data_IF_340091615423
#
_entry.id   IF_340091615423
#
_cell.length_a   1.000
_cell.length_b   1.000
_cell.length_c   1.000
_cell.angle_alpha   90.00
_cell.angle_beta   90.00
_cell.angle_gamma   90.00
#
_symmetry.space_group_name_H-M   'P 1'
#
loop_
_entity.id
_entity.type
_entity.pdbx_description
1 polymer ?
#
# COMPACT_ATOMS: atom_id res chain seq x y z
N UNK A 1 -12.19 -12.39 -24.08
CA UNK A 1 -10.52 -11.97 -23.73
C UNK A 1 -10.97 -10.27 -23.83
N UNK A 2 -12.04 -9.34 -23.51
CA UNK A 2 -11.62 -8.06 -23.54
C UNK A 2 -10.13 -7.33 -22.82
N UNK A 3 -9.74 -6.51 -24.07
CA UNK A 3 -8.52 -5.17 -23.26
C UNK A 3 -9.32 -4.27 -22.75
N UNK A 4 -9.25 -4.58 -21.05
CA UNK A 4 -9.83 -3.41 -20.67
C UNK A 4 -8.37 -2.96 -20.49
N UNK A 5 -8.63 -1.47 -20.85
CA UNK A 5 -7.30 -0.55 -20.60
C UNK A 5 -6.79 -0.80 -19.00
N UNK A 6 -5.44 -1.58 -19.27
CA UNK A 6 -4.72 -1.94 -18.08
C UNK A 6 -3.94 -0.40 -18.09
N UNK A 7 -4.20 0.39 -17.15
CA UNK A 7 -3.07 1.28 -16.67
C UNK A 7 -1.74 0.39 -16.25
N UNK A 8 -0.75 1.03 -16.63
CA UNK A 8 0.36 -0.20 -16.37
C UNK A 8 0.91 -0.06 -15.05
N UNK A 9 0.69 0.79 -14.49
CA UNK A 9 1.28 1.08 -13.04
C UNK A 9 0.47 2.00 -11.89
N UNK A 10 0.95 1.55 -10.95
CA UNK A 10 -0.46 2.26 -9.79
C UNK A 10 -0.04 1.92 -8.42
N UNK A 11 -0.66 2.75 -7.32
CA UNK A 11 -0.25 2.90 -6.00
C UNK A 11 -0.86 1.95 -4.94
N UNK A 12 -0.34 1.24 -4.31
CA UNK A 12 -0.76 -0.46 -3.55
C UNK A 12 -0.99 0.10 -2.08
N UNK A 13 -1.90 0.34 -1.63
CA UNK A 13 -1.65 -0.07 0.18
C UNK A 13 -2.27 -1.10 0.65
N UNK A 14 -1.89 -1.07 1.73
CA UNK A 14 -2.40 -2.96 2.74
C UNK A 14 -3.07 -2.14 3.78
N UNK A 15 -4.05 -2.97 4.35
CA UNK A 15 -4.87 -2.72 5.52
C UNK A 15 -5.65 -4.04 5.72
N UNK A 16 -5.08 -4.30 7.20
CA UNK A 16 -5.46 -5.58 8.28
C UNK A 16 -4.85 -6.32 8.04
N UNK A 17 -4.04 -6.77 6.63
CA UNK A 17 -2.89 -8.11 6.45
C UNK A 17 -2.85 -8.90 7.55
N UNK A 18 -2.64 -10.07 7.44
CA UNK A 18 -2.03 -11.20 8.43
C UNK A 18 -0.77 -11.25 9.09
N UNK A 19 -0.15 -10.46 8.42
CA UNK A 19 1.46 -10.15 8.87
C UNK A 19 1.81 -9.85 9.86
N UNK A 20 2.46 -10.79 10.50
CA UNK A 20 2.50 -10.16 12.15
C UNK A 20 2.86 -8.66 12.37
N UNK A 21 1.41 -7.81 12.88
CA UNK A 21 1.93 -6.80 13.13
C UNK A 21 2.94 -7.14 14.50
N UNK A 22 3.75 -6.25 14.28
CA UNK A 22 5.20 -6.16 15.18
C UNK A 22 4.68 -6.00 16.09
N UNK A 23 4.70 -6.84 17.56
CA UNK A 23 4.13 -6.67 18.34
C UNK A 23 4.12 -5.20 18.93
N UNK A 24 5.37 -4.69 18.85
CA UNK A 24 5.10 -2.86 18.50
C UNK A 24 3.94 -2.14 17.81
N UNK A 25 3.92 -2.19 16.86
CA UNK A 25 2.61 -1.75 15.94
C UNK A 25 0.61 -2.33 16.76
N UNK A 26 1.09 -3.86 17.55
CA UNK A 26 -0.23 -4.04 17.92
C UNK A 26 -0.69 -3.08 19.60
N UNK A 27 1.01 -3.14 20.15
CA UNK A 27 0.44 -2.26 21.40
C UNK A 27 0.81 -1.22 21.18
N UNK A 28 1.48 -0.27 20.00
CA UNK A 28 1.07 1.34 19.73
C UNK A 28 -0.27 1.77 19.49
N UNK A 29 -1.19 0.56 18.91
CA UNK A 29 -2.75 1.25 18.42
C UNK A 29 -3.65 0.30 18.95
N UNK A 30 -3.07 -0.16 20.70
CA UNK A 30 -4.12 -1.03 21.53
C UNK A 30 -4.84 -2.57 20.31
N UNK A 31 -4.54 -2.63 19.29
CA UNK A 31 -5.61 -3.47 18.66
C UNK A 31 -6.37 -2.73 17.98
N UNK A 32 -6.22 -1.37 17.47
CA UNK A 32 -7.72 -0.80 16.66
C UNK A 32 -7.14 0.70 15.91
N UNK A 33 -5.81 0.66 15.93
CA UNK A 33 -5.50 1.90 15.35
C UNK A 33 -5.97 2.57 14.13
N UNK A 34 -5.41 3.73 14.47
CA UNK A 34 -5.59 4.98 13.33
C UNK A 34 -4.94 4.82 11.65
N UNK A 35 -5.09 3.82 11.79
CA UNK A 35 -4.60 3.47 10.15
C UNK A 35 -5.59 3.67 9.36
N UNK A 36 -6.87 3.73 9.60
CA UNK A 36 -7.60 4.30 8.33
C UNK A 36 -7.64 5.81 8.42
N UNK A 37 -7.17 7.06 9.67
CA UNK A 37 -7.38 8.28 9.36
C UNK A 37 -5.61 8.57 8.45
N UNK A 38 -4.59 7.56 9.14
CA UNK A 38 -3.28 7.34 8.11
C UNK A 38 -3.46 7.32 6.87
N UNK A 39 -4.42 6.25 6.62
CA UNK A 39 -4.76 5.45 5.27
C UNK A 39 -5.02 7.02 4.48
N UNK A 40 -6.22 7.37 5.14
CA UNK A 40 -6.85 8.80 4.44
C UNK A 40 -5.84 9.92 4.27
N UNK A 41 -5.53 10.06 4.95
CA UNK A 41 -4.08 11.12 5.11
C UNK A 41 -3.22 10.92 3.99
N UNK A 42 -2.87 10.11 4.02
CA UNK A 42 -1.46 9.31 2.81
C UNK A 42 -2.27 9.23 1.72
N UNK A 43 -3.55 8.80 1.26
CA UNK A 43 -3.60 8.91 0.28
C UNK A 43 -4.59 10.36 -0.32
N UNK A 44 -4.94 11.46 0.40
CA UNK A 44 -5.26 12.84 0.68
C UNK A 44 -3.76 13.47 0.09
N UNK A 45 -2.62 13.48 0.31
CA UNK A 45 -1.18 13.76 0.08
C UNK A 45 -0.86 12.63 -1.00
N UNK A 46 -0.83 11.70 -1.21
CA UNK A 46 -0.64 11.17 -2.90
C UNK A 46 -1.68 11.81 -4.13
N UNK A 47 -2.95 11.78 -3.97
CA UNK A 47 -3.51 12.58 -5.05
C UNK A 47 -3.55 13.40 -5.06
N UNK A 48 -3.25 14.82 -3.81
CA UNK A 48 -2.38 16.00 -4.24
C UNK A 48 -1.63 16.23 -5.07
N UNK A 49 -0.82 15.86 -5.06
CA UNK A 49 0.57 15.50 -5.54
C UNK A 49 0.85 14.93 -7.39
N UNK A 50 -0.06 13.61 -7.33
CA UNK A 50 -0.44 12.81 -8.20
C UNK A 50 -1.86 12.23 -8.29
N UNK A 51 -2.71 13.18 -9.06
CA UNK A 51 -3.87 13.08 -9.19
C UNK A 51 -4.62 11.89 -9.87
N UNK A 52 -3.25 11.72 -10.70
CA UNK A 52 -3.97 10.57 -12.05
C UNK A 52 -3.80 9.24 -11.63
N UNK A 53 -2.55 9.14 -10.80
CA UNK A 53 -2.00 7.87 -10.27
C UNK A 53 -3.19 7.10 -9.78
N UNK A 54 -3.48 5.65 -10.43
CA UNK A 54 -4.52 4.51 -9.31
C UNK A 54 -4.16 4.35 -8.39
N UNK A 55 -4.77 4.16 -7.41
CA UNK A 55 -4.86 3.50 -5.92
C UNK A 55 -5.84 2.46 -5.79
N UNK A 56 -4.86 1.00 -5.42
CA UNK A 56 -5.50 -0.36 -4.72
C UNK A 56 -5.70 0.14 -3.01
N UNK A 57 -6.38 -0.49 -2.65
CA UNK A 57 -6.69 -1.31 -1.08
C UNK A 57 -6.32 -2.46 -1.24
N UNK A 58 -5.40 -3.25 -0.76
CA UNK A 58 -5.17 -4.66 -0.67
C UNK A 58 -6.11 -5.06 1.16
N UNK A 59 -7.08 -5.96 1.16
CA UNK A 59 -7.87 -5.53 2.87
C UNK A 59 -7.81 -7.24 3.07
N UNK A 60 -7.73 -7.62 4.25
CA UNK A 60 -8.44 -9.06 4.72
C UNK A 60 -10.02 -8.71 5.46
N UNK A 61 -9.86 -7.52 6.14
CA UNK A 61 -10.94 -7.15 6.47
C UNK A 61 -12.07 -5.99 5.71
N UNK A 62 -12.67 -6.42 4.86
CA UNK A 62 -13.34 -6.00 4.03
C UNK A 62 -14.67 -5.10 4.81
N UNK A 63 -15.44 -5.29 6.08
CA UNK A 63 -16.16 -5.01 6.71
C UNK A 63 -15.83 -3.75 7.48
N UNK A 64 -14.37 -3.41 6.97
CA UNK A 64 -13.93 -2.07 7.77
C UNK A 64 -13.99 -1.38 6.95
N UNK A 65 -14.05 -1.37 5.81
CA UNK A 65 -14.11 -0.26 4.62
C UNK A 65 -15.64 0.23 4.09
N UNK A 66 -15.70 1.59 4.78
CA UNK A 66 -17.41 2.02 4.48
C UNK A 66 -17.08 2.44 3.36
N UNK A 67 -18.36 3.36 2.98
CA UNK A 67 -18.52 3.82 1.64
C UNK A 67 -18.16 5.05 1.28
N UNK A 68 -17.60 5.80 2.55
CA UNK A 68 -17.01 6.88 2.02
C UNK A 68 -14.82 6.44 1.62
N UNK A 69 -14.78 5.76 2.54
CA UNK A 69 -13.04 4.78 2.56
C UNK A 69 -13.32 4.25 0.92
N UNK A 70 -13.97 3.51 0.35
CA UNK A 70 -13.99 2.96 -0.92
C UNK A 70 -13.59 3.74 -2.21
N UNK A 71 -14.36 5.17 -1.70
CA UNK A 71 -14.38 6.15 -3.19
C UNK A 71 -13.00 6.90 -2.96
N UNK A 72 -12.04 6.63 -2.14
CA UNK A 72 -10.34 6.64 -1.94
C UNK A 72 -9.85 5.73 -3.29
N UNK A 73 -10.00 5.03 -3.66
CA UNK A 73 -9.76 3.65 -4.22
C UNK A 73 -10.19 3.45 -5.26
N UNK A 74 -9.29 2.99 -6.50
CA UNK A 74 -9.89 2.80 -7.99
C UNK A 74 -9.89 1.25 -7.66
N UNK A 75 -9.56 0.35 -6.78
CA UNK A 75 -9.62 -0.96 -6.60
C UNK A 75 -9.91 -1.05 -5.05
N UNK A 76 -10.44 -2.04 -4.80
CA UNK A 76 -10.56 -3.28 -3.17
C UNK A 76 -9.99 -4.41 -3.84
N UNK A 77 -9.30 -5.36 -2.98
CA UNK A 77 -8.62 -6.55 -3.43
C UNK A 77 -8.86 -7.48 -2.02
N UNK A 78 -9.65 -8.07 -2.06
CA UNK A 78 -10.12 -8.90 -0.78
C UNK A 78 -9.26 -9.78 -0.88
N UNK A 79 -8.13 -10.22 -0.13
CA UNK A 79 -6.78 -10.95 0.53
C UNK A 79 -7.01 -11.47 1.93
N UNK A 80 -7.55 -13.16 2.02
CA UNK A 80 -8.26 -13.85 2.96
C UNK A 80 -7.59 -14.93 3.45
N UNK A 81 -6.20 -15.03 2.56
CA UNK A 81 -5.93 -15.98 2.79
C UNK A 81 -4.04 -15.27 3.96
N UNK A 82 -3.51 -16.02 4.25
CA UNK A 82 -2.37 -16.10 5.34
C UNK A 82 -1.20 -15.86 4.89
N UNK A 83 -0.26 -15.52 4.80
CA UNK A 83 1.07 -15.75 4.26
C UNK A 83 2.11 -15.67 5.92
N UNK A 84 2.57 -16.78 5.96
CA UNK A 84 2.94 -16.69 7.38
C UNK A 84 4.52 -16.52 6.76
N UNK A 85 4.86 -15.56 6.49
CA UNK A 85 6.41 -14.92 6.57
C UNK A 85 5.98 -13.59 6.85
N UNK A 86 7.52 -13.21 7.14
CA UNK A 86 7.69 -11.76 7.49
C UNK A 86 7.81 -11.17 6.06
N UNK A 87 7.12 -9.93 6.25
CA UNK A 87 6.34 -9.10 4.95
C UNK A 87 5.44 -10.08 4.00
N UNK A 88 5.00 -10.60 4.49
CA UNK A 88 4.48 -11.95 3.65
C UNK A 88 3.12 -11.64 3.02
N UNK A 89 3.06 -10.82 3.20
CA UNK A 89 1.18 -10.33 2.36
C UNK A 89 1.55 -8.89 1.65
N UNK A 90 2.65 -8.16 1.83
CA UNK A 90 2.71 -7.10 0.82
C UNK A 90 3.13 -7.93 -0.25
N UNK A 91 3.74 -8.50 -0.89
CA UNK A 91 4.11 -9.45 -2.21
C UNK A 91 2.75 -9.94 -2.59
N UNK A 92 2.34 -10.71 -2.13
CA UNK A 92 1.15 -11.02 -2.48
C UNK A 92 0.13 -9.97 -2.57
N UNK A 93 -0.21 -8.83 -1.98
CA UNK A 93 -1.49 -8.00 -2.32
C UNK A 93 -0.64 -7.25 -3.53
N UNK A 94 0.59 -6.80 -3.47
CA UNK A 94 1.21 -5.97 -4.87
C UNK A 94 0.67 -6.87 -6.49
N UNK A 95 1.12 -8.28 -6.42
CA UNK A 95 0.48 -9.24 -7.11
C UNK A 95 -0.65 -9.49 -7.81
N UNK A 96 -1.56 -9.08 -6.66
CA UNK A 96 -3.27 -9.09 -6.40
C UNK A 96 -3.63 -8.20 -7.20
N UNK A 97 -3.03 -6.81 -7.86
CA UNK A 97 -3.25 -5.78 -8.48
C UNK A 97 -2.88 -5.86 -9.43
N UNK A 98 -3.94 -5.18 -10.86
CA UNK A 98 -4.30 -5.58 -11.93
C UNK A 98 -3.17 -4.89 -12.68
N UNK A 99 -2.10 -4.17 -12.12
CA UNK A 99 -0.71 -3.21 -12.89
C UNK A 99 0.41 -4.14 -13.21
N UNK A 100 1.33 -3.83 -14.25
CA UNK A 100 2.36 -4.48 -14.49
C UNK A 100 3.41 -4.22 -13.51
N UNK A 101 3.48 -2.42 -13.07
CA UNK A 101 3.87 -1.96 -12.15
C UNK A 101 3.52 -1.30 -11.01
N UNK A 102 3.52 -1.73 -9.69
CA UNK A 102 3.33 -0.84 -8.33
C UNK A 102 4.57 -0.68 -7.74
N UNK A 103 4.06 0.46 -6.76
CA UNK A 103 4.56 1.05 -5.64
C UNK A 103 3.88 0.88 -4.36
N UNK A 104 4.16 -0.24 -3.73
CA UNK A 104 3.55 0.14 -2.42
C UNK A 104 4.34 1.23 -1.61
N UNK A 105 3.33 1.34 -0.95
CA UNK A 105 3.62 3.03 0.60
C UNK A 105 3.22 1.78 1.58
N UNK A 106 3.66 2.98 2.98
CA UNK A 106 3.17 2.16 4.07
C UNK A 106 1.57 3.01 4.37
N UNK A 107 0.92 2.84 5.32
CA UNK A 107 -0.33 3.95 5.42
C UNK A 107 0.02 4.98 6.33
N UNK A 108 1.41 5.04 6.69
CA UNK A 108 1.58 6.77 7.46
C UNK A 108 2.75 7.52 6.43
N UNK A 109 2.79 7.19 5.17
CA UNK A 109 3.37 8.30 4.38
C UNK A 109 2.69 9.30 4.19
N UNK A 110 3.84 10.01 3.96
CA UNK A 110 3.72 11.64 2.95
C UNK A 110 3.85 11.79 1.82
N UNK A 111 2.98 11.55 1.10
CA UNK A 111 3.78 12.23 -0.04
C UNK A 111 3.83 13.31 -0.33
N UNK A 112 4.96 14.04 -0.94
CA UNK A 112 5.67 15.54 -1.31
C UNK A 112 5.43 16.06 -2.45
N UNK A 113 5.74 15.06 -3.18
CA UNK A 113 5.89 15.26 -4.56
C UNK A 113 5.34 14.96 -5.30
N UNK A 114 5.20 14.96 -7.16
CA UNK A 114 5.08 13.86 -8.15
C UNK A 114 5.68 12.72 -8.17
N UNK A 115 5.16 11.34 -8.04
CA UNK A 115 5.85 9.81 -7.68
C UNK A 115 5.35 9.11 -9.03
N UNK A 116 4.86 10.12 -10.05
CA UNK A 116 4.92 8.69 -11.38
C UNK A 116 6.21 8.32 -11.48
N UNK A 117 7.31 9.27 -12.03
CA UNK A 117 8.60 8.88 -12.56
C UNK A 117 9.00 7.94 -11.49
N UNK A 118 8.72 7.24 -10.84
CA UNK A 118 9.24 6.10 -9.84
C UNK A 118 9.01 5.22 -10.32
N UNK A 119 7.44 4.88 -11.20
CA UNK A 119 7.69 3.61 -11.76
C UNK A 119 8.42 2.99 -12.89
N UNK A 120 8.90 4.52 -13.62
CA UNK A 120 10.09 4.11 -14.29
C UNK A 120 11.17 3.01 -13.69
N UNK A 121 11.46 3.11 -12.92
CA UNK A 121 12.86 2.03 -12.04
C UNK A 121 12.71 0.84 -12.35
N UNK A 122 10.81 0.21 -12.70
CA UNK A 122 10.66 -0.83 -12.72
C UNK A 122 10.83 -1.03 -14.43
N UNK A 123 11.48 -0.52 -14.77
CA UNK A 123 11.72 -1.06 -16.60
C UNK A 123 13.23 -1.50 -16.53
N UNK A 124 13.94 -1.61 -15.46
CA UNK A 124 15.17 -1.79 -15.08
C UNK A 124 15.19 -2.62 -14.19
N UNK A 125 14.40 -2.85 -13.02
CA UNK A 125 14.61 -3.77 -12.21
C UNK A 125 13.24 -4.31 -11.76
N UNK A 126 13.63 -5.83 -11.04
CA UNK A 126 12.44 -6.80 -10.90
C UNK A 126 11.58 -5.71 -9.65
N UNK A 127 12.50 -5.53 -8.87
CA UNK A 127 11.91 -4.73 -7.46
C UNK A 127 12.92 -3.97 -6.69
N UNK A 128 11.98 -2.38 -6.26
CA UNK A 128 12.90 -1.60 -5.67
C UNK A 128 12.64 -1.31 -4.42
N UNK A 129 13.33 -1.61 -3.38
CA UNK A 129 13.38 -1.25 -1.68
C UNK A 129 14.38 -0.15 -1.56
N UNK A 130 13.54 0.81 -0.35
CA UNK A 130 14.21 1.12 0.30
C UNK A 130 14.85 0.78 1.95
N UNK A 131 16.27 1.09 2.23
CA UNK A 131 16.80 0.49 3.21
C UNK A 131 16.51 1.20 4.11
N UNK A 132 16.04 0.67 5.60
CA UNK A 132 15.76 1.08 6.64
C UNK A 132 16.77 1.94 6.66
N UNK A 133 16.62 2.85 7.29
CA UNK A 133 17.74 4.03 8.21
C UNK A 133 18.13 3.40 8.90
N UNK A 134 19.33 2.81 8.89
CA UNK A 134 20.61 2.28 9.68
C UNK A 134 20.56 3.12 11.10
N UNK A 135 19.93 2.74 12.30
CA UNK A 135 20.78 3.94 13.31
C UNK A 135 21.67 3.95 13.63
N UNK A 136 22.31 5.34 13.12
CA UNK A 136 24.02 5.22 13.61
C UNK A 136 23.57 5.27 15.35
N UNK A 137 23.66 3.94 15.82
CA UNK A 137 23.84 3.83 16.80
C UNK A 137 24.88 5.08 17.47
N UNK A 138 24.13 5.60 18.95
CA UNK A 138 24.91 6.89 19.55
C UNK A 138 26.05 6.02 19.89
N UNK A 139 27.73 6.57 19.83
CA UNK A 139 28.76 6.31 20.30
C UNK A 139 28.77 5.86 21.19
#
# INVERSE_FOLDING_TARGET
WRRLNRQSHGVVYTLGLHSPIIEVYRKRYNGRGPYLEELAASVATLKAHSPRTPIALVTDHEDNINASMAKLFDQIVVQKGKVHVSWGDVIPAVLATPWQRSLFLDLDVKVCADIEHMFDWLEYYDIGVVAEPYPFSHP
#
